data_IF_655758428520
#
_entry.id   IF_655758428520
#
_cell.length_a   1.000
_cell.length_b   1.000
_cell.length_c   1.000
_cell.angle_alpha   90.00
_cell.angle_beta   90.00
_cell.angle_gamma   90.00
#
_symmetry.space_group_name_H-M   'P 1'
#
loop_
_entity.id
_entity.type
_entity.pdbx_description
1 polymer ?
#
# COMPACT_ATOMS: atom_id res chain seq x y z
N UNK A 1 -65.22 -5.29 -39.22
CA UNK A 1 -64.38 -6.58 -39.34
C UNK A 1 -63.20 -5.47 -38.67
N UNK A 2 -62.69 -6.19 -37.37
CA UNK A 2 -61.43 -5.30 -36.99
C UNK A 2 -60.51 -5.79 -36.71
N UNK A 3 -59.33 -5.59 -37.53
CA UNK A 3 -57.92 -5.74 -37.38
C UNK A 3 -57.29 -5.25 -36.07
N UNK A 4 -57.15 -5.58 -35.00
CA UNK A 4 -55.98 -4.97 -34.37
C UNK A 4 -54.42 -5.82 -34.35
N UNK A 5 -53.63 -4.56 -35.10
CA UNK A 5 -52.44 -5.17 -35.59
C UNK A 5 -51.50 -5.12 -33.92
N UNK A 6 -51.11 -6.26 -33.39
CA UNK A 6 -50.14 -6.40 -32.34
C UNK A 6 -48.96 -6.15 -33.04
N UNK A 7 -48.29 -5.17 -32.29
CA UNK A 7 -46.98 -4.90 -32.87
C UNK A 7 -46.33 -6.03 -31.57
N UNK A 8 -45.66 -6.88 -31.99
CA UNK A 8 -44.94 -7.42 -30.75
C UNK A 8 -43.39 -6.66 -30.60
N UNK A 9 -43.23 -5.92 -29.31
CA UNK A 9 -41.43 -5.42 -29.27
C UNK A 9 -41.15 -6.66 -29.14
N UNK A 10 -40.10 -6.88 -29.85
CA UNK A 10 -38.73 -8.09 -30.08
C UNK A 10 -38.04 -6.86 -29.07
N UNK A 11 -37.98 -7.20 -27.23
CA UNK A 11 -37.11 -6.97 -26.12
C UNK A 11 -35.49 -8.17 -26.77
N UNK A 12 -34.58 -7.28 -27.80
CA UNK A 12 -33.32 -7.92 -28.05
C UNK A 12 -32.76 -7.95 -26.75
N UNK A 13 -32.65 -9.34 -25.99
CA UNK A 13 -31.77 -9.17 -24.86
C UNK A 13 -29.81 -8.45 -24.95
N UNK A 14 -29.99 -7.40 -24.77
CA UNK A 14 -28.50 -6.62 -24.70
C UNK A 14 -27.93 -7.52 -24.23
N UNK A 15 -27.11 -8.31 -24.63
CA UNK A 15 -25.86 -8.84 -24.24
C UNK A 15 -25.11 -7.55 -24.13
N UNK A 16 -25.16 -6.98 -22.55
CA UNK A 16 -24.23 -6.27 -21.94
C UNK A 16 -22.82 -6.87 -22.02
N UNK A 17 -22.15 -6.51 -23.00
CA UNK A 17 -20.87 -7.27 -22.97
C UNK A 17 -20.11 -6.99 -21.82
N UNK A 18 -19.73 -7.31 -20.79
CA UNK A 18 -18.57 -6.87 -20.06
C UNK A 18 -17.17 -5.66 -19.85
N UNK A 19 -17.63 -4.45 -19.61
CA UNK A 19 -16.94 -3.65 -20.14
C UNK A 19 -15.49 -3.86 -20.12
N UNK A 20 -14.05 -4.02 -20.97
CA UNK A 20 -12.89 -4.51 -20.13
C UNK A 20 -12.52 -3.72 -19.18
N UNK A 21 -12.02 -4.39 -17.79
CA UNK A 21 -11.46 -3.13 -17.06
C UNK A 21 -10.33 -2.71 -17.37
N UNK A 22 -9.54 -2.40 -18.51
CA UNK A 22 -8.85 -1.54 -19.03
C UNK A 22 -9.52 -1.24 -20.37
N UNK A 23 -9.30 0.07 -21.19
CA UNK A 23 -9.89 0.08 -22.38
C UNK A 23 -8.69 -0.40 -23.45
N UNK A 24 -9.03 -0.73 -24.79
CA UNK A 24 -8.15 -1.33 -25.44
C UNK A 24 -7.00 -0.88 -25.79
N UNK A 25 -6.91 1.00 -25.53
CA UNK A 25 -6.10 1.62 -25.70
C UNK A 25 -5.40 2.27 -24.27
N UNK A 26 -5.74 1.39 -23.59
CA UNK A 26 -5.10 1.64 -22.01
C UNK A 26 -5.73 2.71 -21.28
N UNK A 27 -6.92 3.72 -21.84
CA UNK A 27 -7.05 5.16 -21.76
C UNK A 27 -8.34 5.13 -20.65
N UNK A 28 -9.24 3.62 -20.49
CA UNK A 28 -9.44 3.38 -19.46
C UNK A 28 -9.42 3.16 -18.16
N UNK A 29 -9.61 3.92 -16.75
CA UNK A 29 -9.10 3.77 -15.58
C UNK A 29 -9.29 2.16 -15.22
N UNK A 30 -8.42 1.58 -14.26
CA UNK A 30 -8.67 0.68 -13.85
C UNK A 30 -9.72 0.44 -12.84
N UNK A 31 -10.62 -0.09 -12.58
CA UNK A 31 -12.15 0.09 -11.73
C UNK A 31 -11.09 0.42 -10.25
N UNK A 32 -11.65 1.82 -9.54
CA UNK A 32 -11.05 2.16 -8.34
C UNK A 32 -9.55 2.71 -8.36
N UNK A 33 -9.15 2.97 -8.89
CA UNK A 33 -7.82 3.40 -9.17
C UNK A 33 -7.72 5.12 -9.20
N UNK A 34 -6.64 5.16 -8.47
CA UNK A 34 -6.58 6.74 -8.22
C UNK A 34 -5.35 6.92 -9.27
N UNK A 35 -4.94 8.58 -9.42
CA UNK A 35 -3.82 8.78 -10.53
C UNK A 35 -3.88 8.23 -11.77
N UNK A 36 -4.90 7.24 -12.39
CA UNK A 36 -4.42 6.37 -13.57
C UNK A 36 -4.14 7.32 -14.27
N UNK A 37 -3.05 7.18 -15.02
CA UNK A 37 -2.59 7.91 -16.77
C UNK A 37 -2.09 6.64 -17.20
N UNK A 38 -2.20 7.04 -18.79
CA UNK A 38 -1.28 6.63 -19.64
C UNK A 38 -0.33 6.85 -20.00
N UNK A 39 0.88 6.13 -19.92
CA UNK A 39 2.52 6.70 -20.55
C UNK A 39 2.84 5.62 -21.92
N UNK A 40 3.41 6.92 -22.27
CA UNK A 40 3.90 6.24 -23.28
C UNK A 40 5.73 7.09 -23.62
N UNK A 41 5.92 6.03 -24.10
CA UNK A 41 7.29 6.89 -24.14
C UNK A 41 8.28 6.39 -25.78
N UNK A 42 8.57 7.58 -26.16
CA UNK A 42 8.93 7.42 -27.88
C UNK A 42 9.65 6.63 -28.58
N UNK A 43 10.60 6.36 -27.88
CA UNK A 43 11.58 4.93 -28.10
C UNK A 43 11.61 3.54 -27.26
N UNK A 44 10.24 2.55 -28.14
CA UNK A 44 10.30 1.44 -27.25
C UNK A 44 11.66 0.71 -27.22
N UNK A 45 12.02 0.33 -26.31
CA UNK A 45 13.41 -0.35 -25.71
C UNK A 45 12.72 -1.66 -25.57
N UNK A 46 13.53 -2.81 -24.89
CA UNK A 46 13.40 -4.31 -24.69
C UNK A 46 12.86 -4.16 -23.25
N UNK A 47 12.98 -2.82 -22.36
CA UNK A 47 12.61 -3.42 -21.05
C UNK A 47 11.25 -2.02 -20.80
N UNK A 48 10.99 -1.60 -21.74
CA UNK A 48 10.00 -0.18 -21.67
C UNK A 48 8.88 -0.67 -23.38
N UNK A 49 7.36 -0.79 -22.22
CA UNK A 49 6.63 -1.14 -23.52
C UNK A 49 6.60 0.47 -24.10
N UNK A 50 6.10 0.84 -25.50
CA UNK A 50 5.49 2.00 -25.56
C UNK A 50 4.56 2.75 -25.20
N UNK A 51 3.99 1.54 -24.98
CA UNK A 51 2.58 2.11 -23.89
C UNK A 51 2.24 1.20 -22.72
N UNK A 52 2.16 2.18 -21.70
CA UNK A 52 1.31 1.45 -20.23
C UNK A 52 0.02 2.54 -19.61
N UNK A 53 -0.86 1.36 -18.78
CA UNK A 53 -1.51 2.34 -18.14
C UNK A 53 -1.00 2.12 -16.62
N UNK A 54 -0.80 3.30 -15.66
CA UNK A 54 -0.40 3.06 -14.39
C UNK A 54 -1.22 3.92 -13.01
N UNK A 55 -1.32 3.49 -12.64
CA UNK A 55 -1.62 4.18 -11.04
C UNK A 55 -2.00 3.77 -9.70
N UNK A 56 -2.68 3.83 -8.53
CA UNK A 56 -2.59 3.28 -7.73
C UNK A 56 -4.28 2.92 -6.96
N UNK A 57 -4.00 1.55 -6.55
CA UNK A 57 -5.41 1.34 -5.72
C UNK A 57 -4.56 0.30 -4.68
N UNK A 58 -5.88 1.03 -3.49
CA UNK A 58 -5.84 0.33 -1.87
C UNK A 58 -4.41 0.43 -1.77
N UNK A 59 -3.59 2.09 -2.28
CA UNK A 59 -2.28 2.54 -1.91
C UNK A 59 -1.49 1.41 -2.54
N UNK A 60 -1.49 0.33 -3.25
CA UNK A 60 -0.27 -0.11 -4.31
C UNK A 60 -0.13 0.71 -5.75
N UNK A 61 1.00 1.07 -6.07
CA UNK A 61 0.71 1.08 -7.43
C UNK A 61 0.78 0.07 -8.62
N UNK A 62 -0.31 0.02 -9.08
CA UNK A 62 -0.07 -0.88 -10.79
C UNK A 62 0.60 -0.56 -11.99
N UNK A 63 1.10 -1.12 -12.86
CA UNK A 63 1.07 -1.00 -14.07
C UNK A 63 1.16 -1.96 -15.03
N UNK A 64 -0.18 -1.36 -16.27
CA UNK A 64 -0.56 -2.31 -17.02
C UNK A 64 -0.08 -2.27 -18.41
N UNK A 65 -0.10 -2.96 -19.42
CA UNK A 65 1.09 -2.96 -20.76
C UNK A 65 0.34 -3.41 -21.46
N UNK A 66 0.16 -2.85 -22.70
CA UNK A 66 -0.58 -3.81 -23.69
C UNK A 66 -0.28 -4.96 -24.17
N UNK A 67 0.90 -5.50 -23.78
CA UNK A 67 1.37 -6.64 -23.91
C UNK A 67 0.80 -7.69 -23.54
N UNK A 68 0.04 -7.50 -22.46
CA UNK A 68 -1.14 -8.73 -21.51
C UNK A 68 0.17 -9.03 -20.72
N UNK A 69 1.17 -7.88 -19.48
CA UNK A 69 1.43 -7.76 -18.77
C UNK A 69 0.98 -6.42 -17.63
N UNK A 70 1.60 -7.51 -16.39
CA UNK A 70 1.46 -6.31 -15.28
C UNK A 70 2.22 -6.37 -14.54
N UNK A 71 2.66 -5.14 -13.79
CA UNK A 71 3.49 -4.92 -12.08
C UNK A 71 2.32 -4.14 -11.41
N UNK A 72 2.88 -4.67 -10.08
CA UNK A 72 1.98 -4.36 -8.71
C UNK A 72 3.49 -4.36 -7.77
N UNK A 73 3.50 -2.97 -7.37
CA UNK A 73 4.30 -3.00 -6.30
C UNK A 73 3.60 -1.69 -5.37
N UNK A 74 4.87 -1.57 -4.42
CA UNK A 74 4.30 -0.64 -3.15
C UNK A 74 4.91 0.44 -3.79
N UNK A 75 5.83 0.82 -4.47
CA UNK A 75 6.67 2.41 -4.99
C UNK A 75 6.94 2.13 -6.34
N UNK A 76 6.87 3.45 -7.70
CA UNK A 76 6.48 3.57 -8.97
C UNK A 76 7.77 3.49 -8.92
N UNK A 77 8.92 3.78 -8.21
CA UNK A 77 10.10 4.24 -9.03
C UNK A 77 11.42 3.23 -7.89
N UNK A 78 11.58 3.05 -6.29
CA UNK A 78 12.18 2.07 -5.96
C UNK A 78 11.53 1.55 -5.08
N UNK A 79 10.54 -0.10 -5.50
CA UNK A 79 9.90 -0.72 -5.38
C UNK A 79 10.68 -2.22 -3.90
N UNK A 80 10.50 -1.98 -2.65
CA UNK A 80 10.88 -3.15 -2.04
C UNK A 80 10.12 -4.30 -1.88
N UNK A 81 9.34 -4.33 -3.06
CA UNK A 81 9.03 -5.73 -3.46
C UNK A 81 7.87 -5.50 -4.99
N UNK A 82 7.65 -6.25 -5.48
CA UNK A 82 7.12 -6.05 -6.78
C UNK A 82 6.60 -7.44 -7.44
N UNK A 83 5.38 -6.96 -7.34
CA UNK A 83 4.42 -8.61 -8.02
C UNK A 83 4.44 -8.52 -9.69
N UNK A 84 4.51 -9.57 -10.41
CA UNK A 84 4.88 -9.55 -12.29
C UNK A 84 4.08 -10.70 -12.39
N UNK A 85 2.94 -9.98 -13.08
CA UNK A 85 2.00 -11.10 -13.74
C UNK A 85 2.17 -10.78 -14.86
N UNK A 86 2.06 -12.32 -15.75
CA UNK A 86 2.19 -12.79 -17.33
C UNK A 86 1.43 -13.39 -17.70
N UNK A 87 0.02 -13.10 -18.63
CA UNK A 87 -1.09 -13.87 -18.78
C UNK A 87 -0.52 -14.41 -20.38
N UNK A 88 -1.09 -15.75 -20.32
CA UNK A 88 -0.64 -16.22 -21.94
C UNK A 88 -2.25 -17.10 -21.78
N UNK A 89 -2.49 -17.05 -23.09
CA UNK A 89 -4.01 -17.32 -23.50
C UNK A 89 -4.86 -17.26 -22.25
N UNK A 90 -4.85 -18.49 -21.64
CA UNK A 90 -5.83 -18.44 -20.36
C UNK A 90 -5.25 -18.60 -19.17
N UNK A 91 -3.96 -18.89 -18.72
CA UNK A 91 -3.08 -18.86 -17.64
C UNK A 91 -2.33 -17.69 -17.21
N UNK A 92 -1.94 -17.39 -16.26
CA UNK A 92 -1.31 -16.34 -15.70
C UNK A 92 -0.36 -16.82 -14.55
N UNK A 93 0.92 -16.46 -14.98
CA UNK A 93 2.07 -16.69 -14.03
C UNK A 93 2.33 -15.51 -13.26
N UNK A 94 2.27 -15.55 -12.27
CA UNK A 94 2.81 -14.29 -11.15
C UNK A 94 4.32 -14.52 -10.32
N UNK A 95 5.13 -14.03 -10.31
CA UNK A 95 6.30 -13.89 -9.68
C UNK A 95 6.47 -12.94 -9.07
N UNK A 96 6.63 -12.87 -7.67
CA UNK A 96 7.75 -12.09 -6.84
C UNK A 96 8.37 -11.69 -6.59
N UNK A 97 8.98 -10.42 -6.70
CA UNK A 97 10.50 -10.01 -5.72
C UNK A 97 10.04 -9.61 -4.38
N UNK A 98 10.92 -9.44 -3.20
CA UNK A 98 10.75 -9.40 -2.15
C UNK A 98 9.38 -9.74 -1.30
N UNK A 99 9.28 -9.46 -0.52
CA UNK A 99 7.54 -9.91 0.37
C UNK A 99 6.56 -8.94 0.16
N UNK A 100 5.43 -9.25 -0.60
CA UNK A 100 4.29 -8.64 -1.07
C UNK A 100 3.72 -8.19 0.34
N UNK A 101 3.15 -7.19 0.45
CA UNK A 101 2.33 -6.48 1.68
C UNK A 101 0.88 -7.55 1.72
N UNK A 102 0.56 -7.97 2.77
CA UNK A 102 -0.89 -8.68 3.05
C UNK A 102 -1.85 -7.83 2.37
N UNK A 103 -2.23 -9.17 1.40
CA UNK A 103 -3.87 -8.46 0.72
C UNK A 103 -3.08 -8.29 -0.87
N UNK A 104 -2.16 -8.19 -1.03
CA UNK A 104 -1.44 -7.80 -2.77
C UNK A 104 -1.91 -8.87 -3.58
N UNK A 105 -1.72 -10.47 -3.10
CA UNK A 105 -2.28 -11.49 -3.78
C UNK A 105 -3.33 -11.39 -4.49
N UNK A 106 -4.50 -10.86 -3.49
CA UNK A 106 -5.69 -11.01 -4.57
C UNK A 106 -6.02 -9.47 -5.27
N UNK A 107 -5.09 -8.91 -4.89
CA UNK A 107 -5.14 -7.64 -6.27
C UNK A 107 -4.70 -7.98 -7.68
N UNK A 108 -3.08 -8.85 -7.16
CA UNK A 108 -2.17 -9.51 -8.32
C UNK A 108 -3.51 -10.76 -8.93
N UNK A 109 -4.22 -10.90 -8.15
CA UNK A 109 -4.92 -12.18 -9.00
C UNK A 109 -6.22 -11.64 -9.66
N UNK A 110 -6.95 -10.21 -9.00
CA UNK A 110 -7.70 -9.45 -9.82
C UNK A 110 -7.34 -8.55 -10.99
N UNK A 111 -5.29 -8.05 -10.71
CA UNK A 111 -5.01 -7.93 -12.54
C UNK A 111 -4.80 -9.42 -13.03
N UNK A 112 -4.31 -10.48 -13.20
CA UNK A 112 -4.75 -11.65 -13.58
C UNK A 112 -6.06 -11.55 -14.68
N UNK A 113 -7.23 -11.25 -13.75
CA UNK A 113 -8.18 -11.68 -13.98
C UNK A 113 -8.64 -10.40 -15.18
N UNK A 114 -8.21 -9.45 -14.87
CA UNK A 114 -8.42 -7.98 -15.91
C UNK A 114 -7.84 -8.44 -17.45
N UNK A 115 -6.49 -8.86 -17.54
CA UNK A 115 -5.63 -9.02 -17.95
C UNK A 115 -6.02 -10.50 -19.22
N UNK A 116 -6.75 -10.94 -18.75
CA UNK A 116 -7.65 -12.13 -19.30
C UNK A 116 -9.48 -11.55 -19.90
N UNK A 117 -9.41 -10.62 -20.05
CA UNK A 117 -10.52 -9.99 -20.71
C UNK A 117 -11.80 -10.39 -19.53
N UNK A 118 -11.63 -10.90 -18.08
CA UNK A 118 -12.80 -11.23 -17.15
C UNK A 118 -13.04 -9.70 -16.57
N UNK A 119 -13.93 -9.87 -15.63
CA UNK A 119 -14.46 -9.09 -14.78
C UNK A 119 -13.82 -8.44 -13.81
N UNK A 120 -14.14 -7.17 -13.56
CA UNK A 120 -13.02 -6.94 -12.15
C UNK A 120 -13.37 -5.51 -11.89
N UNK A 121 -14.06 -5.66 -10.49
CA UNK A 121 -14.50 -4.40 -10.06
C UNK A 121 -13.67 -3.82 -9.26
N UNK A 122 -13.61 -2.49 -8.42
CA UNK A 122 -13.44 -1.82 -7.53
C UNK A 122 -13.27 -2.33 -6.78
N UNK A 123 -14.26 -3.88 -5.57
CA UNK A 123 -13.83 -4.29 -4.90
C UNK A 123 -12.92 -5.45 -4.84
N UNK A 124 -13.04 -6.09 -6.06
CA UNK A 124 -12.01 -7.36 -6.09
C UNK A 124 -10.09 -6.42 -6.36
N UNK A 125 -10.15 -5.17 -6.26
CA UNK A 125 -8.73 -4.37 -6.30
C UNK A 125 -8.83 -3.65 -4.56
N UNK A 126 -9.74 -4.10 -3.59
CA UNK A 126 -9.64 -3.44 -2.46
C UNK A 126 -8.52 -4.69 -1.70
N UNK A 127 -7.51 -4.65 -0.72
CA UNK A 127 -6.84 -5.06 0.33
C UNK A 127 -7.77 -6.16 0.96
N UNK A 128 -7.47 -6.94 1.67
CA UNK A 128 -8.50 -7.22 2.61
C UNK A 128 -8.54 -6.62 3.72
N UNK A 129 -9.56 -5.76 4.67
CA UNK A 129 -9.47 -5.19 5.59
C UNK A 129 -8.75 -5.88 6.60
N UNK A 130 -7.72 -5.60 7.75
CA UNK A 130 -7.45 -6.39 9.05
C UNK A 130 -8.77 -6.75 9.29
N UNK A 131 -9.02 -7.88 9.64
CA UNK A 131 -10.00 -8.17 10.53
C UNK A 131 -9.81 -8.42 11.92
N UNK A 132 -10.51 -6.75 12.28
CA UNK A 132 -10.73 -6.60 13.86
C UNK A 132 -11.28 -7.72 14.38
N UNK A 133 -11.06 -7.99 15.34
CA UNK A 133 -12.17 -9.22 16.10
C UNK A 133 -13.19 -8.05 16.50
N UNK A 134 -14.48 -8.76 15.69
CA UNK A 134 -15.76 -7.81 16.27
C UNK A 134 -16.54 -9.02 17.26
N UNK A 135 -16.01 -8.47 18.65
CA UNK A 135 -16.09 -9.59 19.20
C UNK A 135 -15.07 -8.98 20.69
N UNK A 136 -14.92 -8.53 21.71
CA UNK A 136 -14.29 -8.48 22.37
C UNK A 136 -15.18 -9.56 23.18
N UNK A 137 -14.91 -11.04 23.49
CA UNK A 137 -15.13 -12.23 24.48
C UNK A 137 -15.85 -11.36 25.63
N UNK A 138 -16.76 -11.61 25.91
CA UNK A 138 -17.68 -11.28 27.23
C UNK A 138 -17.22 -12.00 28.22
N UNK A 139 -16.58 -13.18 28.11
CA UNK A 139 -15.91 -13.75 29.11
C UNK A 139 -15.00 -13.31 29.78
N UNK A 140 -14.67 -11.80 30.11
CA UNK A 140 -13.75 -11.21 30.89
C UNK A 140 -14.75 -10.86 32.12
N UNK A 141 -14.69 -11.57 33.48
CA UNK A 141 -15.20 -11.32 34.42
C UNK A 141 -15.28 -9.75 35.12
N UNK A 142 -16.23 -8.83 34.84
CA UNK A 142 -15.82 -7.73 35.28
C UNK A 142 -15.88 -7.47 36.71
N UNK A 143 -14.98 -8.29 37.18
CA UNK A 143 -14.85 -7.52 39.01
C UNK A 143 -14.41 -6.69 39.08
N UNK A 144 -14.76 -5.26 38.88
CA UNK A 144 -14.01 -4.05 39.76
C UNK A 144 -14.26 -2.41 39.28
N UNK A 145 -15.19 -2.52 38.50
CA UNK A 145 -15.89 -1.19 37.69
C UNK A 145 -16.85 -0.69 37.21
N UNK A 146 -17.71 -0.97 38.31
CA UNK A 146 -18.68 -0.27 38.30
C UNK A 146 -18.53 1.33 38.83
N UNK A 147 -18.34 2.16 37.69
CA UNK A 147 -18.65 3.64 37.87
C UNK A 147 -20.23 4.67 36.73
N UNK A 148 -20.58 5.26 37.33
CA UNK A 148 -21.66 6.14 36.65
C UNK A 148 -21.21 6.63 35.65
N UNK A 149 -22.23 6.96 34.26
CA UNK A 149 -22.01 7.05 33.37
C UNK A 149 -21.01 8.58 33.02
N UNK A 150 -21.43 9.36 34.04
CA UNK A 150 -20.49 10.64 34.17
C UNK A 150 -18.96 10.46 34.62
N UNK A 151 -19.06 9.28 34.53
CA UNK A 151 -17.22 9.36 35.09
C UNK A 151 -16.59 8.70 33.49
N UNK A 152 -17.55 8.20 33.04
CA UNK A 152 -16.67 7.46 31.63
C UNK A 152 -16.72 8.30 30.86
N UNK A 153 -17.94 9.55 30.85
CA UNK A 153 -17.44 10.75 29.70
C UNK A 153 -16.01 11.56 30.57
N UNK A 154 -16.28 11.89 31.78
CA UNK A 154 -14.91 12.74 32.03
C UNK A 154 -13.38 11.91 31.66
N UNK A 155 -13.20 10.38 32.10
CA UNK A 155 -12.15 9.76 31.96
C UNK A 155 -11.76 9.66 29.81
N UNK A 156 -12.92 10.14 29.45
CA UNK A 156 -12.74 10.51 27.69
C UNK A 156 -12.39 11.86 27.66
N UNK A 157 -12.39 12.69 28.63
CA UNK A 157 -11.30 13.73 28.71
C UNK A 157 -10.27 13.48 29.20
N UNK A 158 -10.03 12.71 30.07
CA UNK A 158 -8.48 12.89 30.95
C UNK A 158 -7.31 12.24 30.52
N UNK A 159 -6.39 12.33 29.91
CA UNK A 159 -5.33 12.70 29.62
C UNK A 159 -4.90 10.96 29.74
N UNK A 160 -4.90 10.09 29.92
CA UNK A 160 -4.49 8.63 30.19
C UNK A 160 -4.34 7.98 28.63
N UNK A 161 -4.87 8.10 27.91
CA UNK A 161 -4.43 7.06 26.58
C UNK A 161 -3.35 8.21 25.66
N UNK A 162 -3.26 9.34 26.10
CA UNK A 162 -2.55 10.36 25.37
C UNK A 162 -1.07 9.80 25.89
N UNK A 163 -0.62 9.81 27.17
CA UNK A 163 0.71 8.97 27.41
C UNK A 163 1.10 8.28 26.78
N UNK A 164 0.44 6.84 26.63
CA UNK A 164 0.69 5.72 25.79
C UNK A 164 0.81 6.12 24.33
N UNK A 165 0.04 6.80 24.39
CA UNK A 165 0.26 6.98 22.49
C UNK A 165 1.29 8.13 22.30
N UNK A 166 1.68 8.93 22.90
CA UNK A 166 2.83 10.21 23.05
C UNK A 166 3.91 8.99 23.11
N UNK A 167 3.97 8.08 24.11
CA UNK A 167 5.62 7.36 24.60
C UNK A 167 5.55 6.76 22.95
N UNK A 168 4.91 6.19 22.25
CA UNK A 168 5.90 5.83 20.86
C UNK A 168 5.82 6.73 19.69
N UNK A 169 5.05 8.32 19.63
CA UNK A 169 5.06 9.12 18.42
C UNK A 169 5.88 9.19 18.82
N UNK A 170 6.96 9.65 17.52
CA UNK A 170 8.49 10.02 17.14
C UNK A 170 8.40 11.77 17.26
N UNK A 171 9.18 12.78 17.57
CA UNK A 171 9.41 14.13 18.09
C UNK A 171 9.09 14.65 16.41
N UNK A 172 8.09 15.10 15.70
CA UNK A 172 8.38 15.31 14.36
C UNK A 172 9.77 16.18 14.08
N UNK A 173 10.51 16.79 15.13
CA UNK A 173 11.56 17.25 15.08
C UNK A 173 12.68 16.67 15.07
N UNK A 174 12.74 15.12 14.64
CA UNK A 174 13.92 13.82 14.85
C UNK A 174 13.69 13.64 12.93
N UNK A 175 12.90 14.55 12.40
CA UNK A 175 12.88 13.76 10.91
C UNK A 175 13.37 15.17 9.98
N UNK A 176 14.45 14.90 9.39
CA UNK A 176 15.30 16.04 8.60
C UNK A 176 14.27 15.63 7.19
N UNK A 177 14.71 16.48 6.24
CA UNK A 177 14.41 16.43 4.83
C UNK A 177 14.94 15.33 4.11
N UNK A 178 16.02 14.94 4.86
CA UNK A 178 16.40 13.70 4.21
C UNK A 178 16.47 12.91 5.31
N UNK A 179 16.49 11.38 5.05
CA UNK A 179 16.50 10.13 5.25
C UNK A 179 17.96 10.35 6.37
N UNK A 180 19.32 10.58 5.68
CA UNK A 180 20.29 10.63 6.68
C UNK A 180 20.16 11.57 8.09
N UNK A 181 19.35 13.28 7.20
CA UNK A 181 19.44 13.83 8.61
C UNK A 181 18.57 13.35 9.36
N UNK A 182 17.71 13.00 9.09
CA UNK A 182 16.46 12.05 10.00
C UNK A 182 17.59 11.11 10.89
N UNK A 183 18.23 10.02 10.29
CA UNK A 183 18.65 9.14 10.77
C UNK A 183 20.22 9.82 12.50
N UNK A 184 20.58 11.13 11.54
CA UNK A 184 21.31 11.65 12.67
C UNK A 184 20.75 12.46 13.45
N UNK A 185 19.41 13.50 13.78
CA UNK A 185 18.89 13.13 14.54
C UNK A 185 18.33 12.44 15.48
N UNK A 186 17.97 11.53 14.73
CA UNK A 186 17.41 10.28 15.78
C UNK A 186 18.66 9.22 16.89
N UNK A 187 19.95 9.57 16.16
CA UNK A 187 21.05 9.28 16.92
C UNK A 187 21.29 10.07 17.94
N UNK A 188 21.63 11.20 17.75
CA UNK A 188 21.88 12.55 18.81
C UNK A 188 20.96 12.56 20.02
N UNK A 189 19.49 12.21 19.43
CA UNK A 189 18.57 12.01 20.51
C UNK A 189 18.42 10.62 21.34
N UNK A 190 19.39 10.22 21.15
CA UNK A 190 19.67 8.68 21.52
C UNK A 190 21.35 8.65 21.95
N UNK A 191 21.56 9.85 22.13
CA UNK A 191 22.72 9.86 23.06
C UNK A 191 23.93 9.96 22.18
N UNK A 192 23.80 9.33 21.08
CA UNK A 192 24.82 9.18 20.17
C UNK A 192 25.66 10.41 19.58
N UNK A 193 26.84 10.24 18.66
CA UNK A 193 27.64 11.70 18.49
C UNK A 193 27.60 11.33 16.81
N UNK A 194 26.40 11.45 16.28
CA UNK A 194 26.67 11.29 14.70
C UNK A 194 27.18 11.91 13.72
N UNK A 195 27.90 12.97 14.33
CA UNK A 195 28.13 14.29 13.37
C UNK A 195 27.59 15.18 12.84
N UNK A 196 27.60 16.25 12.35
CA UNK A 196 26.81 17.16 11.76
C UNK A 196 25.34 16.60 11.34
N UNK A 197 23.81 17.57 10.93
CA UNK A 197 22.74 17.48 10.83
C UNK A 197 22.60 18.07 9.43
N UNK A 198 24.04 16.92 8.34
CA UNK A 198 24.10 17.92 7.12
C UNK A 198 23.15 16.98 5.75
N UNK A 199 22.91 15.93 6.36
CA UNK A 199 22.49 15.12 5.42
C UNK A 199 23.18 13.57 4.80
N UNK A 200 24.86 13.66 5.41
CA UNK A 200 25.95 12.77 4.71
C UNK A 200 26.20 12.28 5.56
N UNK A 201 25.76 10.73 5.59
CA UNK A 201 26.13 9.40 6.57
C UNK A 201 27.69 9.39 6.31
N UNK A 202 28.60 9.89 6.71
CA UNK A 202 29.72 10.30 7.11
C UNK A 202 30.39 8.72 8.05
N UNK A 203 31.86 8.83 8.19
CA UNK A 203 32.12 7.51 8.86
C UNK A 203 31.64 7.95 10.80
N UNK A 204 31.48 8.97 11.03
CA UNK A 204 31.02 9.21 12.51
C UNK A 204 29.33 8.81 12.56
N UNK A 205 28.74 9.03 11.57
CA UNK A 205 27.18 8.42 11.81
C UNK A 205 27.05 6.69 11.35
N UNK A 206 27.80 6.06 10.40
CA UNK A 206 27.74 4.76 10.72
C UNK A 206 28.67 4.57 12.11
N UNK A 207 29.41 4.63 12.17
CA UNK A 207 29.54 4.36 13.55
C UNK A 207 28.94 4.48 14.92
N UNK A 208 28.20 5.37 15.17
CA UNK A 208 26.94 5.73 15.86
C UNK A 208 26.09 4.79 15.43
N UNK A 209 25.58 4.62 14.35
CA UNK A 209 24.42 3.26 13.66
C UNK A 209 25.28 2.19 14.35
N UNK A 210 26.47 1.77 14.13
CA UNK A 210 26.60 0.68 14.50
C UNK A 210 26.95 0.42 16.69
N UNK A 211 27.13 1.53 16.85
CA UNK A 211 27.00 1.05 18.63
C UNK A 211 25.45 1.12 19.11
N UNK A 212 24.71 1.71 18.33
CA UNK A 212 23.13 2.16 18.58
C UNK A 212 22.45 0.67 18.31
N UNK A 213 22.72 -0.13 17.38
CA UNK A 213 22.16 -1.22 16.89
C UNK A 213 22.73 -2.22 16.39
N UNK A 214 24.23 -1.92 16.11
CA UNK A 214 24.96 -3.27 16.04
C UNK A 214 25.49 -3.56 14.99
N UNK A 215 26.17 -4.74 14.10
CA UNK A 215 26.96 -4.61 13.24
C UNK A 215 26.14 -4.41 11.78
N UNK A 216 26.38 -3.74 10.79
CA UNK A 216 25.40 -3.92 9.47
C UNK A 216 24.32 -2.92 9.43
N UNK A 217 24.15 -2.16 10.35
CA UNK A 217 23.13 -0.96 10.66
C UNK A 217 23.20 0.12 9.60
N UNK A 218 24.60 0.19 9.34
CA UNK A 218 25.06 1.28 8.12
C UNK A 218 24.45 1.13 7.10
N UNK A 219 24.43 0.03 6.30
CA UNK A 219 24.12 -0.81 5.14
C UNK A 219 22.64 -0.38 4.41
N UNK A 220 21.39 0.08 5.31
CA UNK A 220 20.00 0.55 4.66
C UNK A 220 19.74 1.73 5.67
N UNK A 221 19.48 2.93 5.36
CA UNK A 221 19.44 4.06 5.76
C UNK A 221 17.63 3.66 6.31
N UNK A 222 16.77 3.49 5.41
CA UNK A 222 15.38 3.44 5.64
C UNK A 222 15.11 2.13 6.97
N UNK A 223 16.41 1.10 6.75
CA UNK A 223 16.40 0.10 7.90
C UNK A 223 16.14 0.81 9.38
N UNK A 224 17.33 1.32 9.33
CA UNK A 224 18.00 2.35 10.21
C UNK A 224 16.91 2.86 10.70
N UNK A 225 16.24 3.77 10.55
CA UNK A 225 15.63 4.45 10.81
C UNK A 225 13.95 3.70 11.21
N UNK A 226 13.41 2.58 11.13
CA UNK A 226 12.41 1.88 11.55
C UNK A 226 13.60 1.10 12.95
N UNK A 227 14.64 0.92 12.85
CA UNK A 227 14.90 -0.05 14.04
C UNK A 227 15.47 1.25 15.34
N UNK A 228 15.57 2.40 15.09
CA UNK A 228 15.81 3.44 15.32
C UNK A 228 14.53 4.30 16.33
N UNK A 229 13.28 4.14 15.89
CA UNK A 229 12.20 4.28 16.54
C UNK A 229 11.58 2.81 16.51
N UNK A 230 11.72 1.58 16.71
CA UNK A 230 11.60 1.08 17.42
C UNK A 230 12.03 0.71 18.83
N UNK A 231 13.52 0.85 18.82
CA UNK A 231 14.65 1.60 20.58
C UNK A 231 13.57 1.78 21.00
N UNK A 232 12.81 2.94 20.16
CA UNK A 232 12.07 4.26 21.33
C UNK A 232 10.73 3.73 22.28
N UNK A 233 10.30 2.86 21.34
CA UNK A 233 9.00 2.47 22.06
C UNK A 233 8.90 1.19 22.97
N UNK A 234 10.05 0.90 22.86
CA UNK A 234 10.08 -0.47 24.17
C UNK A 234 9.48 -1.62 23.22
N UNK A 235 10.38 -2.44 22.99
CA UNK A 235 9.83 -3.87 22.26
C UNK A 235 9.05 -5.01 23.22
#
# INVERSE_FOLDING_TARGET
MRVVLLILAMAWPGCVAAAPCVGAALDRPLPGAMDARQVSVDVPTARFPGLWQQGRVDGLTYRIFGDGTAVLSDDPGAPRWQVRIECAAATCRTTATGVPDAGADRIADALGRCLMGQDVTAADLRRAAPAFPTGLSNDVPDRGRSLPPAAALATAAGQAPRRAVAQCMPDPALFGDTPAQTVQRMLLAAGQDPGPDDGVLGARSRAALRAALGPGSDADVPHAILALLAMRCGG
#
